data_IF_133602011050
#
_entry.id   IF_133602011050
#
_cell.length_a   1.000
_cell.length_b   1.000
_cell.length_c   1.000
_cell.angle_alpha   90.00
_cell.angle_beta   90.00
_cell.angle_gamma   90.00
#
_symmetry.space_group_name_H-M   'P 1'
#
loop_
_entity.id
_entity.type
_entity.pdbx_description
1 polymer ?
#
# COMPACT_ATOMS: atom_id res chain seq x y z
N UNK A 1 0.39 -10.88 14.22
CA UNK A 1 1.64 -10.25 13.39
C UNK A 1 1.42 -8.69 13.64
N UNK A 2 1.94 -7.52 14.23
CA UNK A 2 2.68 -7.08 14.65
C UNK A 2 2.97 -5.49 13.96
N UNK A 3 2.33 -4.40 14.03
CA UNK A 3 2.42 -3.42 12.76
C UNK A 3 3.69 -3.47 12.36
N UNK A 4 4.71 -3.41 13.09
CA UNK A 4 6.11 -3.24 12.59
C UNK A 4 6.61 -4.65 12.12
N UNK A 5 5.70 -5.82 11.98
CA UNK A 5 6.00 -7.09 11.42
C UNK A 5 5.62 -6.83 9.81
N UNK A 6 4.35 -6.14 9.55
CA UNK A 6 3.69 -5.99 7.99
C UNK A 6 5.14 -4.85 7.99
N UNK A 7 5.34 -4.05 8.39
CA UNK A 7 6.04 -2.76 7.56
C UNK A 7 7.21 -3.26 7.58
N UNK A 8 8.00 -4.64 7.68
CA UNK A 8 8.87 -5.14 7.76
C UNK A 8 8.70 -5.67 6.48
N UNK A 9 7.80 -6.38 6.18
CA UNK A 9 7.45 -6.84 4.64
C UNK A 9 7.07 -5.52 4.00
N UNK A 10 6.29 -4.80 3.93
CA UNK A 10 6.57 -3.71 2.88
C UNK A 10 7.95 -3.08 2.49
N UNK A 11 9.25 -3.17 3.54
CA UNK A 11 10.18 -2.81 2.91
C UNK A 11 10.97 -3.88 2.21
N UNK A 12 10.23 -4.97 2.07
CA UNK A 12 10.87 -6.27 1.51
C UNK A 12 10.74 -5.78 0.18
N UNK A 13 8.89 -5.60 -0.11
CA UNK A 13 8.06 -4.79 -1.95
C UNK A 13 9.11 -3.91 -1.82
N UNK A 14 9.26 -2.75 -1.00
CA UNK A 14 10.41 -1.59 -1.44
C UNK A 14 11.37 -1.71 -2.15
N UNK A 15 11.94 -3.06 -1.76
CA UNK A 15 13.44 -3.23 -2.36
C UNK A 15 13.29 -3.70 -3.63
N UNK A 16 11.72 -4.20 -4.27
CA UNK A 16 11.82 -4.99 -5.45
C UNK A 16 10.90 -3.48 -6.76
N UNK A 17 10.95 -2.58 -6.42
CA UNK A 17 10.65 -1.48 -7.12
C UNK A 17 10.66 -1.05 -8.09
N UNK A 18 10.08 -0.68 -8.85
CA UNK A 18 10.66 -0.61 -10.46
C UNK A 18 10.28 0.97 -10.45
N UNK A 19 11.74 2.06 -10.74
CA UNK A 19 10.73 3.36 -10.29
C UNK A 19 11.96 4.17 -11.17
N UNK A 20 12.37 3.55 -12.40
CA UNK A 20 13.37 4.56 -13.28
C UNK A 20 12.77 5.81 -13.62
N UNK A 21 11.73 6.01 -13.55
CA UNK A 21 11.56 7.69 -13.64
C UNK A 21 11.94 8.46 -12.73
N UNK A 22 11.16 8.32 -11.76
CA UNK A 22 10.92 9.10 -10.26
C UNK A 22 11.86 8.85 -9.27
N UNK A 23 12.73 7.61 -9.39
CA UNK A 23 13.57 7.63 -8.15
C UNK A 23 12.75 7.03 -6.71
N UNK A 24 11.31 7.00 -6.66
CA UNK A 24 10.65 7.11 -5.66
C UNK A 24 10.36 5.80 -5.67
N UNK A 25 11.06 5.03 -5.07
CA UNK A 25 10.66 3.72 -4.27
C UNK A 25 9.47 3.78 -3.19
N UNK A 26 8.15 3.00 -3.65
CA UNK A 26 7.28 2.77 -2.87
C UNK A 26 7.25 0.78 -2.18
N UNK A 27 7.10 0.90 -0.91
CA UNK A 27 6.45 -0.68 -0.69
C UNK A 27 5.21 -0.95 -0.09
N UNK A 28 4.33 -1.74 -0.16
CA UNK A 28 3.24 -2.10 0.90
C UNK A 28 3.00 -4.08 0.83
N UNK A 29 2.23 -3.80 1.86
CA UNK A 29 1.89 -5.14 2.34
C UNK A 29 0.64 -5.08 2.94
N UNK A 30 -0.16 -6.12 2.48
CA UNK A 30 -1.55 -6.13 2.80
C UNK A 30 -1.53 -7.24 3.78
N UNK A 31 -2.52 -7.53 4.49
CA UNK A 31 -2.75 -8.90 5.80
C UNK A 31 -4.03 -8.63 5.42
N UNK A 32 -4.11 -10.20 4.87
CA UNK A 32 -5.22 -11.64 4.88
C UNK A 32 -5.35 -11.91 6.35
N UNK A 33 -6.24 -12.78 6.78
CA UNK A 33 -6.59 -13.39 7.84
C UNK A 33 -5.83 -14.67 7.76
N UNK A 34 -4.82 -15.06 6.69
CA UNK A 34 -3.89 -16.24 7.23
C UNK A 34 -2.53 -15.50 5.59
N UNK A 35 -2.64 -14.80 5.43
CA UNK A 35 -1.54 -14.13 4.23
C UNK A 35 -0.76 -13.30 4.44
N UNK A 36 0.11 -12.63 4.15
CA UNK A 36 0.50 -11.46 3.44
C UNK A 36 1.07 -11.21 2.19
N UNK A 37 0.73 -9.75 1.30
CA UNK A 37 0.72 -9.92 -0.29
C UNK A 37 1.24 -8.50 -0.41
N UNK A 38 2.74 -8.81 -0.89
CA UNK A 38 3.38 -7.81 -1.17
C UNK A 38 3.05 -6.55 -2.66
N UNK A 39 2.86 -5.60 -2.51
CA UNK A 39 3.32 -4.91 -3.55
C UNK A 39 4.64 -3.94 -3.63
N UNK A 40 4.81 -3.49 -4.71
CA UNK A 40 5.83 -2.18 -5.24
C UNK A 40 4.93 -1.50 -6.30
N UNK A 41 5.73 -0.10 -6.17
CA UNK A 41 5.37 0.67 -7.20
C UNK A 41 6.25 0.50 -8.85
N UNK A 42 5.08 0.10 -9.85
CA UNK A 42 6.22 -0.45 -11.35
C UNK A 42 5.39 1.20 -12.39
N UNK A 43 6.63 1.40 -12.64
CA UNK A 43 6.94 2.87 -13.26
C UNK A 43 6.91 2.46 -14.81
N UNK A 44 6.08 3.37 -15.71
CA UNK A 44 5.87 3.21 -17.18
C UNK A 44 6.04 4.63 -17.77
N UNK A 45 6.90 4.17 -19.04
CA UNK A 45 6.43 5.68 -19.84
C UNK A 45 5.46 6.48 -20.73
N UNK A 46 4.12 5.26 -20.62
CA UNK A 46 3.39 5.67 -20.61
C UNK A 46 2.42 5.99 -18.85
N UNK A 47 2.38 7.11 -18.56
CA UNK A 47 2.59 6.99 -17.21
C UNK A 47 1.18 6.79 -16.60
N UNK A 48 -0.13 7.01 -17.50
CA UNK A 48 -1.39 6.25 -16.82
C UNK A 48 -1.20 4.65 -16.61
N UNK A 49 -0.37 4.05 -17.39
CA UNK A 49 -0.29 2.66 -16.42
C UNK A 49 0.24 2.46 -15.59
N UNK A 50 1.47 3.61 -14.92
CA UNK A 50 1.96 3.29 -14.03
C UNK A 50 1.28 2.79 -12.74
N UNK A 51 1.66 1.95 -12.05
CA UNK A 51 0.69 1.15 -10.52
C UNK A 51 1.33 1.62 -9.16
N UNK A 52 0.62 1.99 -8.72
CA UNK A 52 1.51 2.67 -6.69
C UNK A 52 1.44 1.22 -6.26
N UNK A 53 2.06 1.55 -5.55
CA UNK A 53 2.37 -0.28 -4.48
C UNK A 53 1.37 -0.49 -3.97
N UNK A 54 0.44 0.06 -3.39
CA UNK A 54 -0.94 -0.16 -3.14
C UNK A 54 -1.88 -0.92 -3.65
N UNK A 55 -2.00 -0.08 -4.89
CA UNK A 55 -2.81 -0.68 -5.95
C UNK A 55 -2.05 -2.38 -6.35
N UNK A 56 -1.02 -2.61 -6.33
CA UNK A 56 0.06 -3.78 -6.62
C UNK A 56 -0.42 -4.66 -5.35
N UNK A 57 -0.54 -4.09 -4.15
CA UNK A 57 -0.96 -5.18 -3.30
C UNK A 57 -2.16 -5.82 -3.07
N UNK A 58 -2.80 -4.90 -3.23
CA UNK A 58 -4.60 -5.05 -2.91
C UNK A 58 -5.27 -5.91 -4.39
N UNK A 59 -4.81 -5.75 -5.52
CA UNK A 59 -5.18 -5.99 -6.88
C UNK A 59 -4.39 -7.39 -7.05
N UNK A 60 -3.16 -7.62 -6.65
CA UNK A 60 -2.67 -8.71 -6.28
C UNK A 60 -3.21 -9.68 -5.45
N UNK A 61 -3.66 -9.70 -4.03
CA UNK A 61 -4.24 -10.13 -3.37
C UNK A 61 -5.68 -10.82 -4.05
N UNK A 62 -6.33 -9.72 -4.67
CA UNK A 62 -7.51 -10.15 -5.23
C UNK A 62 -7.53 -11.15 -6.54
N UNK A 63 -6.76 -11.09 -6.97
CA UNK A 63 -6.42 -12.05 -8.31
C UNK A 63 -5.95 -13.73 -7.69
N UNK A 64 -5.76 -13.49 -6.19
CA UNK A 64 -5.21 -14.61 -5.73
C UNK A 64 -6.62 -15.37 -4.79
N UNK A 65 -7.49 -14.49 -5.06
CA UNK A 65 -8.70 -14.87 -4.20
C UNK A 65 -8.79 -14.32 -2.78
N UNK A 66 -8.42 -13.53 -2.57
CA UNK A 66 -8.62 -12.73 -0.93
C UNK A 66 -9.52 -11.62 -1.44
N UNK A 67 -10.61 -11.79 -0.60
CA UNK A 67 -11.29 -10.51 -0.42
C UNK A 67 -11.29 -9.43 0.68
N UNK A 68 -10.74 -10.07 1.62
CA UNK A 68 -10.83 -9.89 3.35
C UNK A 68 -9.73 -9.36 3.65
N UNK A 69 -9.37 -7.76 4.23
CA UNK A 69 -8.02 -7.74 4.84
C UNK A 69 -8.18 -6.73 6.33
N UNK A 70 -7.04 -6.75 6.72
CA UNK A 70 -6.92 -7.30 7.69
C UNK A 70 -6.13 -5.75 8.33
N UNK A 71 -5.15 -4.94 7.47
CA UNK A 71 -4.13 -4.46 7.54
C UNK A 71 -3.46 -3.89 6.39
N UNK A 72 -2.97 -2.22 6.16
CA UNK A 72 -2.35 -2.33 4.74
C UNK A 72 -0.80 -1.48 6.07
N UNK A 73 0.06 -1.85 5.14
CA UNK A 73 1.40 -1.20 5.21
C UNK A 73 1.85 -0.32 4.43
N UNK A 74 2.25 0.87 4.22
CA UNK A 74 2.74 1.56 3.33
C UNK A 74 4.43 1.76 3.94
N UNK A 75 5.04 1.78 2.83
CA UNK A 75 6.41 3.06 3.65
C UNK A 75 7.15 3.43 2.05
N UNK A 76 7.63 4.57 2.40
CA UNK A 76 8.20 5.62 1.38
C UNK A 76 9.36 6.30 2.51
N UNK A 77 10.01 6.42 1.79
CA UNK A 77 11.40 7.20 1.81
C UNK A 77 10.83 8.68 3.19
N UNK A 78 9.99 8.89 2.66
CA UNK A 78 9.57 10.49 3.47
C UNK A 78 8.27 10.03 4.05
N UNK A 79 7.69 9.21 4.04
CA UNK A 79 6.25 8.60 4.94
C UNK A 79 5.53 9.56 4.20
N UNK A 80 5.14 9.71 3.15
CA UNK A 80 4.45 10.32 2.33
C UNK A 80 2.85 9.15 2.20
N UNK A 81 2.00 10.43 2.16
CA UNK A 81 0.73 9.42 2.75
C UNK A 81 -0.10 9.03 1.03
N UNK A 82 -0.67 8.06 0.99
CA UNK A 82 -1.36 6.97 -0.27
C UNK A 82 -1.65 8.23 -1.43
N UNK A 83 -1.73 8.05 -2.42
CA UNK A 83 -2.36 9.07 -3.35
C UNK A 83 -4.13 8.70 -3.67
N UNK A 84 -4.42 9.74 -4.19
CA UNK A 84 -5.98 10.21 -4.16
C UNK A 84 -6.42 8.28 -4.81
N UNK A 85 -6.23 8.17 -5.48
CA UNK A 85 -5.92 7.31 -6.41
C UNK A 85 -6.02 5.70 -5.13
N UNK A 86 -5.45 5.38 -5.14
CA UNK A 86 -4.85 4.79 -4.16
C UNK A 86 -6.31 4.78 -2.70
N UNK A 87 -6.38 5.90 -2.49
CA UNK A 87 -7.16 5.75 -1.11
C UNK A 87 -8.89 5.74 -1.40
N UNK A 88 -8.95 5.81 -3.09
CA UNK A 88 -10.54 5.50 -3.43
C UNK A 88 -10.18 3.83 -3.62
N UNK A 89 -9.40 3.53 -4.14
CA UNK A 89 -9.09 1.67 -4.17
C UNK A 89 -8.80 1.07 -2.33
N UNK A 90 -8.48 1.61 -2.07
CA UNK A 90 -8.48 1.03 -0.46
C UNK A 90 -9.53 1.47 0.02
N UNK A 91 -10.18 2.23 -0.34
CA UNK A 91 -12.02 2.90 0.23
C UNK A 91 -12.80 0.97 0.03
N UNK A 92 -12.91 0.89 -1.35
CA UNK A 92 -13.58 0.02 -1.96
C UNK A 92 -13.48 -1.20 -1.49
N UNK A 93 -12.02 -2.08 -1.62
CA UNK A 93 -11.96 -3.07 -1.52
C UNK A 93 -11.11 -3.34 -0.11
N UNK A 94 -10.56 -2.55 0.78
CA UNK A 94 -9.81 -2.59 2.20
C UNK A 94 -10.83 -1.66 3.17
N UNK A 95 -11.95 -1.62 3.15
CA UNK A 95 -12.43 -0.67 4.26
C UNK A 95 -12.31 -0.71 5.58
N UNK A 96 -12.24 0.03 6.14
CA UNK A 96 -12.07 0.03 7.92
C UNK A 96 -11.26 -1.03 8.44
N UNK A 97 -9.65 -0.98 7.88
CA UNK A 97 -8.84 -1.42 8.10
C UNK A 97 -7.64 -0.54 8.62
N UNK A 98 -6.80 -0.51 10.00
CA UNK A 98 -5.27 0.43 9.93
C UNK A 98 -4.95 0.04 9.00
N UNK A 99 -3.84 1.37 8.46
CA UNK A 99 -2.83 1.61 7.56
C UNK A 99 -2.01 2.30 8.39
N UNK A 100 -1.28 1.32 8.04
CA UNK A 100 0.48 2.21 8.88
C UNK A 100 1.49 2.75 7.81
N UNK A 101 1.64 3.89 7.77
CA UNK A 101 2.32 5.25 6.68
C UNK A 101 3.36 5.11 7.79
N UNK A 102 4.56 4.69 6.24
CA UNK A 102 5.83 4.44 7.65
C UNK A 102 7.45 5.02 6.73
N UNK A 103 8.25 5.69 7.02
CA UNK A 103 9.58 6.42 6.36
C UNK A 103 10.40 5.39 6.57
N UNK A 104 11.38 6.00 5.97
CA UNK A 104 12.88 4.92 5.78
C UNK A 104 13.31 4.73 7.00
N UNK A 105 13.04 5.79 8.27
CA UNK A 105 13.44 5.37 9.76
C UNK A 105 12.66 4.15 10.64
N UNK A 106 11.23 3.65 10.34
CA UNK A 106 10.21 2.89 10.56
C UNK A 106 9.58 3.50 11.57
N UNK A 107 9.79 4.66 11.44
CA UNK A 107 8.60 6.04 11.85
C UNK A 107 7.26 5.54 11.59
N UNK A 108 6.36 5.38 12.08
CA UNK A 108 4.81 5.09 11.20
C UNK A 108 3.63 5.99 11.69
N UNK A 109 2.62 6.18 11.32
CA UNK A 109 1.45 6.49 12.09
C UNK A 109 0.50 5.51 11.46
N UNK A 110 -0.86 5.87 12.45
CA UNK A 110 -1.73 4.99 11.74
C UNK A 110 -3.24 5.94 11.43
N UNK A 111 -3.83 5.52 10.46
CA UNK A 111 -4.96 5.65 9.95
C UNK A 111 -5.66 5.13 9.23
N UNK A 112 -7.08 5.45 9.46
CA UNK A 112 -7.68 4.27 8.92
C UNK A 112 -8.05 4.98 7.13
N UNK A 113 -9.16 4.31 6.30
CA UNK A 113 -9.29 4.51 4.93
C UNK A 113 -10.33 5.91 4.99
N UNK A 114 -11.46 6.26 5.87
CA UNK A 114 -12.57 7.05 6.12
C UNK A 114 -11.63 7.99 6.45
N UNK A 115 -10.04 8.22 7.16
CA UNK A 115 -9.58 9.40 7.82
C UNK A 115 -9.13 9.94 6.73
N UNK A 116 -8.49 9.59 5.54
CA UNK A 116 -7.71 9.80 4.49
C UNK A 116 -8.54 10.07 3.37
N UNK A 117 -9.94 9.14 3.32
CA UNK A 117 -10.73 9.67 2.17
C UNK A 117 -12.13 10.18 2.83
N UNK A 118 -12.73 10.93 3.28
CA UNK A 118 -14.13 11.40 4.38
C UNK A 118 -15.17 11.20 3.00
N UNK A 119 -14.91 11.37 1.67
CA UNK A 119 -16.06 11.79 0.89
C UNK A 119 -15.78 10.90 -0.22
N UNK A 120 -15.47 9.82 -0.19
CA UNK A 120 -14.99 8.72 -1.37
C UNK A 120 -16.25 8.82 -2.66
N UNK A 121 -15.75 8.62 -3.57
CA UNK A 121 -16.61 8.36 -5.16
C UNK A 121 -17.53 7.26 -4.58
N UNK A 122 -18.79 7.20 -4.68
CA UNK A 122 -19.51 6.04 -5.03
C UNK A 122 -19.81 5.46 -3.34
#
# INVERSE_FOLDING_TARGET
MTPEMLIQHAITAKNRAMAPYSNYSVGAAILTKTSVILGCNVESKAYPTTLCAERVAIFSAISQGFNKFTALALITNDGAFPCGSCRQIIHEYAPDIPIYIADKSGDFITKNSSELLPFPFG
#
